data_IF_318581331414
#
_entry.id   IF_318581331414
#
_cell.length_a   1.000
_cell.length_b   1.000
_cell.length_c   1.000
_cell.angle_alpha   90.00
_cell.angle_beta   90.00
_cell.angle_gamma   90.00
#
_symmetry.space_group_name_H-M   'P 1'
#
loop_
_entity.id
_entity.type
_entity.pdbx_description
1 polymer ?
#
# COMPACT_ATOMS: atom_id res chain seq x y z
N UNK A 1 -14.11 24.21 3.24
CA UNK A 1 -14.23 22.57 4.12
C UNK A 1 -12.98 21.94 3.60
N UNK A 2 -12.60 21.16 5.14
CA UNK A 2 -11.65 20.51 5.27
C UNK A 2 -12.44 18.92 4.16
N UNK A 3 -11.17 18.76 3.45
CA UNK A 3 -12.05 16.96 2.42
C UNK A 3 -12.01 16.20 3.42
N UNK A 4 -13.33 15.18 3.12
CA UNK A 4 -13.76 14.33 3.83
C UNK A 4 -12.98 13.14 3.03
N UNK A 5 -12.51 12.95 2.15
CA UNK A 5 -12.12 11.87 1.64
C UNK A 5 -10.59 11.99 1.30
N UNK A 6 -9.79 11.31 0.81
CA UNK A 6 -8.13 11.23 0.48
C UNK A 6 -8.37 10.23 -1.14
N UNK A 7 -9.06 10.89 -1.87
CA UNK A 7 -9.27 10.53 -3.32
C UNK A 7 -8.26 10.66 -4.19
N UNK A 8 -8.42 10.06 -5.34
CA UNK A 8 -7.08 9.77 -6.39
C UNK A 8 -6.71 11.28 -6.77
N UNK A 9 -7.58 11.97 -7.15
CA UNK A 9 -8.28 13.89 -7.30
C UNK A 9 -7.28 14.59 -6.41
N UNK A 10 -6.99 14.22 -5.32
CA UNK A 10 -6.41 14.54 -3.73
C UNK A 10 -5.22 14.19 -4.08
N UNK A 11 -4.42 13.20 -4.47
CA UNK A 11 -3.21 12.33 -4.59
C UNK A 11 -2.64 13.01 -5.17
N UNK A 12 -3.01 12.79 -6.87
CA UNK A 12 -2.69 13.84 -7.94
C UNK A 12 -1.93 15.24 -7.62
N UNK A 13 -3.10 15.96 -6.96
CA UNK A 13 -2.77 17.62 -7.07
C UNK A 13 -1.68 17.72 -5.61
N UNK A 14 -1.79 16.67 -4.84
CA UNK A 14 -0.50 16.59 -3.78
C UNK A 14 0.86 16.52 -4.55
N UNK A 15 1.00 15.34 -5.30
CA UNK A 15 2.05 15.16 -6.47
C UNK A 15 2.21 16.14 -7.33
N UNK A 16 1.72 16.25 -7.76
CA UNK A 16 1.89 17.70 -8.96
C UNK A 16 2.41 19.07 -8.23
N UNK A 17 2.27 19.61 -6.81
CA UNK A 17 2.75 20.42 -5.93
C UNK A 17 3.74 20.02 -5.50
N UNK A 18 4.14 19.00 -5.34
CA UNK A 18 5.63 18.09 -4.31
C UNK A 18 6.24 18.17 -5.85
N UNK A 19 5.93 18.01 -6.67
CA UNK A 19 7.10 18.16 -7.98
C UNK A 19 7.41 19.65 -8.28
N UNK A 20 6.49 20.31 -8.63
CA UNK A 20 6.99 21.97 -8.81
C UNK A 20 7.33 22.72 -7.23
N UNK A 21 6.90 22.11 -6.14
CA UNK A 21 8.03 22.40 -5.36
C UNK A 21 9.71 21.81 -5.08
N UNK A 22 9.58 20.82 -5.39
CA UNK A 22 10.99 19.66 -5.46
C UNK A 22 11.56 18.85 -6.77
N UNK A 23 11.92 19.87 -7.54
CA UNK A 23 12.25 19.56 -8.44
C UNK A 23 13.75 18.23 -8.33
N UNK A 24 14.23 17.78 -7.49
CA UNK A 24 14.71 16.61 -7.31
C UNK A 24 13.80 15.53 -7.02
N UNK A 25 12.47 15.90 -7.18
CA UNK A 25 11.43 14.50 -6.72
C UNK A 25 11.52 14.15 -8.23
N UNK A 26 11.64 12.49 -8.31
CA UNK A 26 10.89 11.78 -9.33
C UNK A 26 9.51 10.99 -9.07
N UNK A 27 9.12 11.40 -10.13
CA UNK A 27 7.78 11.01 -9.96
C UNK A 27 7.49 10.02 -11.48
N UNK A 28 6.92 9.08 -11.42
CA UNK A 28 6.49 8.02 -13.03
C UNK A 28 5.73 7.22 -12.21
N UNK A 29 5.06 6.63 -13.83
CA UNK A 29 3.74 5.42 -13.08
C UNK A 29 4.80 4.20 -13.40
N UNK A 30 4.05 3.13 -12.44
CA UNK A 30 4.20 1.93 -12.84
C UNK A 30 3.22 1.17 -13.78
N UNK A 31 2.23 1.59 -14.05
CA UNK A 31 1.33 1.21 -15.11
C UNK A 31 -0.12 2.45 -14.88
N UNK A 32 -1.10 1.36 -15.36
CA UNK A 32 -2.76 1.91 -14.97
C UNK A 32 -3.59 0.52 -14.67
N UNK A 33 -4.65 1.68 -13.78
CA UNK A 33 -5.44 1.19 -13.39
C UNK A 33 -6.67 0.29 -14.67
N UNK A 34 -7.55 -0.63 -13.83
CA UNK A 34 -8.34 -0.66 -14.98
C UNK A 34 -9.35 0.09 -15.92
N UNK A 35 -9.01 0.99 -15.01
CA UNK A 35 -10.37 2.06 -16.02
C UNK A 35 -9.17 3.55 -16.40
N UNK A 36 -7.66 3.46 -16.47
CA UNK A 36 -6.67 3.76 -17.16
C UNK A 36 -5.78 4.66 -16.53
N UNK A 37 -6.49 4.77 -15.37
CA UNK A 37 -5.41 6.08 -13.96
C UNK A 37 -4.57 5.45 -14.06
N UNK A 38 -3.08 6.40 -14.09
CA UNK A 38 -1.97 5.81 -13.72
C UNK A 38 -1.85 5.85 -12.09
N UNK A 39 -1.04 4.48 -11.88
CA UNK A 39 -0.66 4.63 -10.74
C UNK A 39 0.46 5.38 -10.64
N UNK A 40 0.59 5.90 -10.09
CA UNK A 40 1.90 7.12 -9.51
C UNK A 40 3.12 6.32 -8.72
N UNK A 41 4.11 6.27 -8.91
CA UNK A 41 5.61 5.98 -8.42
C UNK A 41 6.64 6.69 -8.18
N UNK A 42 6.80 7.48 -6.92
CA UNK A 42 7.61 8.64 -6.20
C UNK A 42 8.62 8.02 -6.20
N UNK A 43 9.98 8.16 -6.49
CA UNK A 43 11.14 7.71 -6.07
C UNK A 43 12.06 8.86 -5.45
N UNK A 44 13.16 8.52 -4.27
CA UNK A 44 13.55 9.68 -2.91
C UNK A 44 15.12 9.00 -3.47
N UNK A 45 16.09 9.22 -3.45
CA UNK A 45 17.59 8.97 -3.81
C UNK A 45 17.38 8.12 -4.85
N UNK A 46 19.23 7.31 -4.77
CA UNK A 46 19.68 7.17 -5.62
C UNK A 46 20.69 6.00 -5.61
N UNK A 47 20.04 5.46 -4.08
CA UNK A 47 20.99 3.94 -3.96
C UNK A 47 20.73 3.17 -3.98
N UNK A 48 21.42 2.07 -4.17
CA UNK A 48 21.30 0.85 -5.07
C UNK A 48 20.24 -0.11 -4.07
N UNK A 49 20.50 -0.77 -3.30
CA UNK A 49 19.73 -1.24 -1.91
C UNK A 49 17.98 0.10 -1.68
N UNK A 50 16.88 -0.43 -1.72
CA UNK A 50 15.69 0.30 -1.95
C UNK A 50 15.10 -0.36 -0.75
N UNK A 51 14.18 0.21 -0.66
CA UNK A 51 12.78 0.14 0.15
C UNK A 51 11.71 0.39 -1.06
N UNK A 52 10.19 -0.45 -0.71
CA UNK A 52 9.51 0.22 -1.36
C UNK A 52 8.01 -0.18 -0.59
N UNK A 53 7.58 1.14 -0.49
CA UNK A 53 6.40 1.56 0.30
C UNK A 53 4.89 1.57 -0.62
N UNK A 54 3.95 0.66 -0.16
CA UNK A 54 2.70 0.58 -0.86
C UNK A 54 1.52 0.93 0.31
N UNK A 55 0.12 1.68 -0.84
CA UNK A 55 -0.45 1.97 0.07
C UNK A 55 -1.68 1.57 -0.55
N UNK A 56 -2.77 1.51 0.23
CA UNK A 56 -4.20 1.78 -0.42
C UNK A 56 -4.67 0.42 -1.71
N UNK A 57 -4.06 -0.61 -1.04
CA UNK A 57 -4.67 -1.93 -1.23
C UNK A 57 -6.09 -2.51 -1.80
N UNK A 58 -6.44 -1.83 -0.51
CA UNK A 58 -8.08 -1.79 -0.33
C UNK A 58 -8.89 -0.76 -0.39
N UNK A 59 -9.74 -0.25 -1.11
CA UNK A 59 -10.34 1.36 -1.52
C UNK A 59 -10.83 1.81 -0.54
N UNK A 60 -11.31 1.39 0.56
CA UNK A 60 -11.56 2.11 1.86
C UNK A 60 -10.50 2.35 2.98
N UNK A 61 -9.20 1.69 2.50
CA UNK A 61 -8.10 2.14 3.45
C UNK A 61 -7.53 3.22 2.57
N UNK A 62 -7.71 4.54 2.16
CA UNK A 62 -7.33 5.28 1.91
C UNK A 62 -6.09 6.58 2.37
N UNK A 63 -6.68 6.42 3.30
CA UNK A 63 -5.65 6.91 4.72
C UNK A 63 -4.71 6.72 4.72
N UNK A 64 -4.19 5.73 4.55
CA UNK A 64 -2.62 4.83 3.88
C UNK A 64 -1.99 5.76 2.52
N UNK A 65 -2.94 6.13 1.87
CA UNK A 65 -2.27 7.51 0.67
C UNK A 65 -1.34 8.24 1.47
N UNK A 66 -2.67 9.32 2.23
CA UNK A 66 -2.41 10.30 2.86
C UNK A 66 -1.02 10.41 3.63
N UNK A 67 -1.18 9.43 4.71
CA UNK A 67 0.49 8.67 5.24
C UNK A 67 1.66 8.87 4.89
N UNK A 68 1.74 8.13 3.54
CA UNK A 68 2.46 8.06 2.61
C UNK A 68 2.99 9.07 2.05
N UNK A 69 2.21 10.00 1.53
CA UNK A 69 2.56 11.40 1.11
C UNK A 69 3.17 12.70 2.54
N UNK A 70 2.62 12.49 3.20
CA UNK A 70 3.70 13.12 4.57
C UNK A 70 4.17 12.77 4.59
N UNK A 71 4.62 11.15 4.52
CA UNK A 71 6.39 10.65 5.02
C UNK A 71 7.09 11.63 3.32
N UNK A 72 6.52 11.75 2.19
CA UNK A 72 7.54 12.10 1.09
C UNK A 72 7.57 13.56 1.23
N UNK A 73 5.95 14.18 1.30
CA UNK A 73 6.67 15.54 2.14
C UNK A 73 8.03 15.67 3.17
N UNK A 74 8.12 14.84 4.09
CA UNK A 74 9.31 15.31 5.43
C UNK A 74 10.37 14.46 4.73
N UNK A 75 10.33 13.63 4.04
CA UNK A 75 11.76 13.89 3.07
C UNK A 75 12.29 14.86 2.48
N UNK A 76 11.03 15.23 1.71
CA UNK A 76 11.52 16.15 0.66
C UNK A 76 11.79 17.84 1.23
N UNK A 77 10.65 17.82 2.53
CA UNK A 77 11.33 19.50 3.15
C UNK A 77 12.87 18.84 3.69
N UNK A 78 12.90 18.01 4.51
CA UNK A 78 14.16 17.47 5.20
C UNK A 78 15.66 17.78 4.10
N UNK A 79 15.46 17.27 2.95
CA UNK A 79 16.37 17.49 1.68
C UNK A 79 16.51 18.71 1.47
N UNK A 80 16.10 19.39 1.23
CA UNK A 80 15.61 21.14 1.18
C UNK A 80 16.41 21.69 1.80
N UNK A 81 16.41 21.78 3.30
CA UNK A 81 17.03 22.13 4.55
C UNK A 81 17.82 21.82 4.39
N UNK A 82 18.65 20.47 4.20
CA UNK A 82 19.77 19.86 4.62
C UNK A 82 19.93 19.39 6.37
N UNK A 83 18.44 18.80 6.70
CA UNK A 83 17.42 18.43 7.67
C UNK A 83 17.97 16.89 8.16
N UNK A 84 18.01 16.84 9.40
CA UNK A 84 18.14 15.62 9.98
C UNK A 84 16.72 15.23 10.27
N UNK A 85 16.46 13.78 9.97
CA UNK A 85 14.96 13.18 10.58
C UNK A 85 15.57 11.58 11.44
N UNK A 86 15.41 11.99 13.06
CA UNK A 86 15.53 10.69 13.70
C UNK A 86 17.34 10.75 13.76
N UNK A 87 18.01 11.61 13.61
CA UNK A 87 19.44 11.65 13.90
C UNK A 87 20.29 11.26 12.62
N UNK A 88 19.55 10.82 11.69
CA UNK A 88 19.90 10.47 10.19
C UNK A 88 19.90 11.60 9.49
N UNK A 89 21.34 12.36 8.88
CA UNK A 89 21.41 12.88 7.57
C UNK A 89 20.55 12.52 6.02
N UNK A 90 19.17 13.36 6.22
CA UNK A 90 18.86 12.33 4.95
C UNK A 90 19.02 12.23 3.91
N UNK A 91 20.00 13.79 3.36
CA UNK A 91 20.93 13.67 2.07
C UNK A 91 21.74 12.40 2.06
N UNK A 92 22.40 12.13 2.90
CA UNK A 92 23.46 10.88 2.57
C UNK A 92 22.68 9.20 3.05
N UNK A 93 21.62 9.18 4.10
CA UNK A 93 20.32 8.53 3.38
C UNK A 93 19.97 8.14 2.12
N UNK A 94 19.66 9.37 1.27
CA UNK A 94 19.27 8.63 -0.09
C UNK A 94 20.25 9.34 -1.23
N UNK A 95 21.54 9.43 -0.58
CA UNK A 95 23.01 8.98 -1.80
C UNK A 95 23.10 7.58 -1.66
N UNK A 96 22.92 7.02 -0.33
CA UNK A 96 23.07 5.59 -0.21
C UNK A 96 21.86 4.25 -0.71
N UNK A 97 20.60 5.10 -0.54
CA UNK A 97 19.58 4.52 -0.46
C UNK A 97 18.55 4.92 -1.45
N UNK A 98 17.59 4.22 -2.27
CA UNK A 98 16.57 4.55 -3.07
C UNK A 98 15.35 4.02 -2.27
N UNK A 99 14.71 5.02 -2.18
CA UNK A 99 12.89 4.97 -1.50
C UNK A 99 12.03 5.05 -2.74
N UNK A 100 10.94 3.69 -2.49
CA UNK A 100 9.89 3.89 -3.79
C UNK A 100 8.33 3.66 -3.12
N UNK A 101 7.88 4.74 -3.67
CA UNK A 101 6.53 5.24 -3.20
C UNK A 101 5.79 4.98 -4.17
N UNK A 102 4.47 3.44 -3.67
CA UNK A 102 3.24 3.71 -4.59
C UNK A 102 2.21 3.91 -4.03
N UNK A 103 1.27 5.15 -3.28
CA UNK A 103 1.03 6.01 -2.40
C UNK A 103 -0.86 5.08 -2.72
N UNK A 104 -1.17 4.95 -3.85
CA UNK A 104 -2.44 4.45 -4.36
C UNK A 104 -2.23 3.04 -5.35
N UNK A 105 -2.46 1.99 -4.89
CA UNK A 105 -2.42 0.65 -5.94
C UNK A 105 -3.69 0.69 -6.43
N UNK A 106 -4.65 1.27 -5.56
CA UNK A 106 -5.89 1.07 -6.00
C UNK A 106 -6.72 2.21 -6.33
N UNK A 107 -6.66 2.99 -7.36
CA UNK A 107 -7.48 4.39 -7.81
C UNK A 107 -9.01 4.34 -7.86
N UNK A 108 -9.23 3.07 -8.91
CA UNK A 108 -10.57 2.93 -9.29
C UNK A 108 -11.35 2.28 -8.44
N UNK A 109 -11.27 1.78 -7.44
CA UNK A 109 -11.59 1.17 -5.95
C UNK A 109 -11.91 2.34 -5.26
N UNK A 110 -10.89 2.98 -4.81
CA UNK A 110 -11.06 4.49 -3.95
C UNK A 110 -12.05 5.04 -4.71
N UNK A 111 -12.01 5.81 -5.81
CA UNK A 111 -13.15 6.77 -6.52
C UNK A 111 -14.63 5.95 -6.49
N UNK A 112 -14.84 4.79 -6.72
CA UNK A 112 -16.13 4.00 -5.91
C UNK A 112 -16.41 3.91 -4.97
N UNK A 113 -15.60 3.49 -3.62
CA UNK A 113 -15.82 3.71 -2.76
C UNK A 113 -15.88 5.02 -2.13
N UNK A 114 -15.57 6.17 -2.56
CA UNK A 114 -15.37 7.45 -2.22
C UNK A 114 -16.70 8.48 -2.33
N UNK A 115 -16.70 8.26 -3.99
CA UNK A 115 -17.81 8.65 -5.24
C UNK A 115 -19.01 7.96 -5.53
N UNK A 116 -18.59 6.95 -5.17
CA UNK A 116 -19.91 5.85 -6.08
C UNK A 116 -19.67 5.53 -7.54
N UNK A 117 -20.55 4.74 -7.60
CA UNK A 117 -20.11 4.55 -9.46
C UNK A 117 -21.13 5.13 -10.45
N UNK A 118 -19.98 6.00 -11.03
CA UNK A 118 -20.62 6.98 -12.51
C UNK A 118 -21.88 5.82 -13.25
N UNK A 119 -23.12 6.49 -13.54
CA UNK A 119 -24.18 5.64 -14.02
C UNK A 119 -23.45 5.03 -16.02
N UNK A 120 -22.51 6.41 -16.13
CA UNK A 120 -21.89 6.45 -17.15
C UNK A 120 -20.62 5.24 -17.58
N UNK A 121 -19.89 4.75 -16.45
CA UNK A 121 -18.94 3.66 -16.39
C UNK A 121 -19.61 2.69 -17.15
N UNK A 122 -18.81 1.95 -18.30
CA UNK A 122 -19.22 0.56 -18.58
C UNK A 122 -19.17 -0.66 -17.56
N UNK A 123 -18.61 -0.52 -16.70
CA UNK A 123 -19.25 -1.24 -15.53
C UNK A 123 -20.23 -1.54 -14.39
N UNK A 124 -20.78 -0.13 -14.80
CA UNK A 124 -21.78 0.27 -13.82
C UNK A 124 -23.17 -0.77 -13.21
N UNK A 125 -23.53 -1.19 -14.34
CA UNK A 125 -24.27 -2.05 -14.11
C UNK A 125 -24.01 -3.61 -13.12
N UNK A 126 -22.85 -3.73 -13.60
CA UNK A 126 -21.87 -5.16 -12.71
C UNK A 126 -21.86 -4.82 -11.39
N UNK A 127 -21.02 -3.42 -11.48
CA UNK A 127 -20.47 -3.02 -9.96
C UNK A 127 -22.31 -2.73 -9.48
N UNK A 128 -22.81 -2.60 -9.99
CA UNK A 128 -24.39 -1.77 -8.88
C UNK A 128 -25.08 -3.29 -8.58
N UNK A 129 -24.76 -4.47 -9.07
CA UNK A 129 -25.52 -5.42 -8.78
C UNK A 129 -24.21 -5.81 -7.26
N UNK A 130 -23.21 -6.11 -7.70
CA UNK A 130 -22.07 -6.72 -6.93
C UNK A 130 -22.39 -5.65 -5.58
N UNK A 131 -22.77 -4.32 -5.74
CA UNK A 131 -22.66 -3.77 -4.24
C UNK A 131 -24.23 -3.60 -3.53
N UNK A 132 -25.56 -3.40 -4.55
CA UNK A 132 -26.71 -3.00 -4.14
C UNK A 132 -26.76 -1.72 -3.93
N UNK A 133 -26.00 -0.74 -5.23
CA UNK A 133 -25.62 0.49 -4.68
C UNK A 133 -24.82 1.06 -3.71
N UNK A 134 -24.10 0.31 -2.75
CA UNK A 134 -23.72 0.63 -1.57
C UNK A 134 -22.30 0.42 -2.01
N UNK A 135 -21.35 1.52 -1.89
CA UNK A 135 -19.89 1.51 -2.36
C UNK A 135 -19.04 1.81 -0.49
N UNK A 136 -19.75 2.10 0.32
CA UNK A 136 -19.30 2.58 1.83
C UNK A 136 -18.12 1.81 2.31
N UNK A 137 -18.76 0.04 2.02
CA UNK A 137 -17.69 -1.14 2.46
C UNK A 137 -16.67 -1.33 1.53
N UNK A 138 -16.47 -0.58 0.03
CA UNK A 138 -15.95 -0.81 -0.89
C UNK A 138 -14.12 -1.33 -0.41
N UNK A 139 -13.75 -2.16 -0.96
CA UNK A 139 -12.39 -2.52 -0.37
C UNK A 139 -12.02 -3.02 -2.13
N UNK A 140 -12.44 -3.85 -3.15
CA UNK A 140 -11.89 -4.12 -4.20
C UNK A 140 -11.37 -3.24 -5.59
N UNK A 141 -10.86 -3.65 -5.98
CA UNK A 141 -11.49 -2.92 -7.42
C UNK A 141 -12.19 -2.48 -8.50
N UNK A 142 -11.72 -2.13 -9.71
CA UNK A 142 -12.49 -1.47 -10.09
C UNK A 142 -13.77 -2.70 -10.57
N UNK A 143 -13.66 -4.30 -10.92
CA UNK A 143 -13.68 -5.16 -11.35
C UNK A 143 -13.96 -6.31 -10.07
N UNK A 144 -14.40 -5.75 -8.89
CA UNK A 144 -14.55 -6.46 -7.64
C UNK A 144 -13.67 -7.58 -7.66
N UNK A 145 -12.37 -7.31 -7.32
CA UNK A 145 -11.17 -8.33 -7.10
C UNK A 145 -10.54 -7.72 -6.18
N UNK A 146 -10.32 -8.12 -4.75
CA UNK A 146 -9.59 -7.60 -3.70
C UNK A 146 -7.91 -8.19 -4.28
N UNK A 147 -7.45 -7.03 -4.56
CA UNK A 147 -6.00 -7.30 -5.16
C UNK A 147 -5.18 -7.45 -3.94
N UNK A 148 -5.34 -7.17 -2.57
CA UNK A 148 -4.57 -8.17 -1.51
C UNK A 148 -4.78 -9.63 -1.34
N UNK A 149 -5.71 -10.36 -2.23
CA UNK A 149 -6.08 -11.80 -2.67
C UNK A 149 -4.97 -12.25 -4.16
N UNK A 150 -4.98 -11.14 -5.19
CA UNK A 150 -4.78 -11.60 -6.25
C UNK A 150 -2.59 -11.33 -6.28
N UNK A 151 -2.08 -11.69 -5.89
CA UNK A 151 -0.51 -12.47 -5.67
C UNK A 151 -0.72 -13.63 -5.91
N UNK A 152 0.21 -13.99 -6.35
CA UNK A 152 0.66 -15.60 -6.04
C UNK A 152 1.13 -15.94 -4.71
N UNK A 153 0.81 -16.35 -4.02
CA UNK A 153 1.21 -16.51 -3.03
C UNK A 153 0.49 -17.59 -2.08
N UNK A 154 0.13 -18.71 -1.86
CA UNK A 154 -0.92 -19.94 -1.56
C UNK A 154 -2.28 -19.86 -2.57
N UNK A 155 -1.85 -19.25 -3.42
CA UNK A 155 -3.25 -18.46 -4.62
C UNK A 155 -4.51 -20.37 -4.60
N UNK A 156 -3.92 -20.95 -5.32
CA UNK A 156 -4.57 -22.18 -5.28
C UNK A 156 -5.25 -22.84 -4.08
N UNK A 157 -4.67 -22.59 -3.00
CA UNK A 157 -5.34 -22.81 -1.42
C UNK A 157 -5.92 -21.89 -1.20
N UNK A 158 -6.18 -20.43 -1.53
CA UNK A 158 -7.21 -19.51 -1.52
C UNK A 158 -8.33 -19.66 -2.38
N UNK A 159 -8.25 -20.08 -3.60
CA UNK A 159 -9.22 -20.61 -4.37
C UNK A 159 -10.03 -21.63 -4.30
N UNK A 160 -9.63 -22.50 -2.86
CA UNK A 160 -10.12 -23.71 -2.07
C UNK A 160 -11.34 -23.06 -1.73
N UNK A 161 -10.36 -22.47 -0.53
CA UNK A 161 -11.40 -21.76 0.27
C UNK A 161 -12.23 -20.33 0.06
N UNK A 162 -12.17 -19.93 -0.80
CA UNK A 162 -13.13 -19.24 -1.81
C UNK A 162 -14.57 -19.71 -2.21
N UNK A 163 -13.99 -21.16 -2.53
CA UNK A 163 -15.23 -21.70 -3.12
C UNK A 163 -16.07 -22.47 -2.33
N UNK A 164 -15.55 -22.89 -0.69
CA UNK A 164 -15.99 -23.32 0.14
C UNK A 164 -16.91 -21.87 0.80
N UNK A 165 -16.20 -21.10 0.77
CA UNK A 165 -16.87 -19.72 1.62
C UNK A 165 -17.71 -18.76 0.59
N UNK A 166 -18.20 -19.46 -0.28
CA UNK A 166 -18.85 -18.96 -1.64
C UNK A 166 -18.80 -17.79 -1.92
N UNK A 167 -17.44 -17.24 -1.93
CA UNK A 167 -16.76 -16.04 -2.03
C UNK A 167 -16.73 -15.67 -3.65
N UNK A 168 -17.23 -14.67 -4.32
CA UNK A 168 -16.97 -14.18 -5.82
C UNK A 168 -17.09 -13.04 -5.88
N UNK A 169 -16.43 -12.82 -7.15
CA UNK A 169 -16.30 -10.80 -7.50
C UNK A 169 -17.26 -10.11 -6.93
N UNK A 170 -16.97 -9.12 -5.85
CA UNK A 170 -17.19 -8.07 -5.34
C UNK A 170 -16.93 -7.53 -3.99
N UNK A 171 -17.39 -6.47 -3.35
CA UNK A 171 -16.68 -5.47 -2.31
C UNK A 171 -15.31 -6.23 -1.68
N UNK A 172 -15.40 -7.30 -1.46
CA UNK A 172 -14.04 -8.12 -1.03
C UNK A 172 -13.57 -9.41 -0.91
N UNK A 173 -12.74 -9.51 -0.76
CA UNK A 173 -12.05 -10.65 -0.66
C UNK A 173 -11.97 -12.31 -2.06
N UNK A 174 -12.42 -11.02 -2.79
CA UNK A 174 -12.45 -12.39 -3.94
C UNK A 174 -11.24 -11.83 -4.67
N UNK A 175 -10.26 -13.05 -5.16
CA UNK A 175 -8.94 -12.99 -5.87
C UNK A 175 -8.64 -13.03 -7.14
N UNK A 176 -9.76 -12.59 -7.98
CA UNK A 176 -9.49 -12.68 -9.00
C UNK A 176 -9.33 -14.34 -10.04
N UNK A 177 -9.29 -14.56 -11.57
CA UNK A 177 -9.54 -15.69 -11.93
C UNK A 177 -8.13 -16.11 -11.98
N UNK A 178 -7.29 -15.78 -11.97
CA UNK A 178 -5.25 -15.66 -11.80
C UNK A 178 -4.53 -14.86 -11.35
N UNK A 179 -3.48 -15.22 -10.48
CA UNK A 179 -2.52 -14.82 -9.55
C UNK A 179 -2.56 -13.46 -10.68
N UNK A 180 -2.15 -12.18 -10.25
CA UNK A 180 -1.55 -11.05 -11.31
C UNK A 180 -2.62 -10.49 -12.42
N UNK A 181 -3.88 -11.24 -12.12
CA UNK A 181 -5.39 -10.71 -13.35
C UNK A 181 -5.64 -9.38 -13.28
N UNK A 182 -5.25 -8.97 -12.22
CA UNK A 182 -5.60 -7.13 -12.05
C UNK A 182 -4.41 -6.74 -12.51
N UNK A 183 -4.66 -5.76 -13.75
CA UNK A 183 -3.55 -4.37 -13.85
C UNK A 183 -3.16 -3.86 -12.77
N UNK A 184 -3.67 -3.38 -11.58
CA UNK A 184 -3.14 -3.18 -10.40
C UNK A 184 -1.76 -3.83 -10.03
N UNK A 185 -1.88 -5.08 -9.72
CA UNK A 185 -1.13 -6.00 -8.94
C UNK A 185 0.01 -6.31 -10.51
N UNK A 186 -0.45 -7.12 -11.47
CA UNK A 186 0.55 -6.96 -12.78
C UNK A 186 1.17 -6.22 -12.95
N UNK A 187 0.67 -4.74 -12.64
CA UNK A 187 2.02 -3.45 -13.19
C UNK A 187 3.04 -3.29 -11.13
N UNK A 188 2.56 -3.94 -10.31
CA UNK A 188 3.63 -3.81 -9.34
C UNK A 188 4.40 -4.92 -9.03
N UNK A 189 3.92 -6.37 -9.63
CA UNK A 189 4.75 -7.23 -9.63
C UNK A 189 5.60 -7.03 -10.76
N UNK A 190 5.30 -6.34 -12.06
CA UNK A 190 6.53 -5.97 -13.18
C UNK A 190 7.36 -5.05 -12.71
N UNK A 191 6.81 -3.85 -11.92
CA UNK A 191 7.99 -3.01 -10.91
C UNK A 191 8.92 -4.00 -10.49
N UNK A 192 8.69 -4.27 -9.70
CA UNK A 192 9.39 -5.46 -8.27
C UNK A 192 10.33 -6.53 -8.92
N UNK A 193 9.93 -7.19 -10.45
CA UNK A 193 10.43 -8.07 -11.15
C UNK A 193 12.10 -7.27 -11.60
N UNK A 194 11.60 -5.89 -11.96
CA UNK A 194 12.56 -5.18 -12.94
C UNK A 194 13.24 -3.86 -12.16
N UNK A 195 13.08 -4.15 -10.60
CA UNK A 195 14.22 -3.49 -9.92
C UNK A 195 13.99 -3.96 -8.24
N UNK A 196 15.25 -3.88 -7.91
CA UNK A 196 16.24 -4.39 -7.02
C UNK A 196 15.40 -3.70 -5.80
N UNK A 197 14.63 -4.79 -4.89
CA UNK A 197 13.90 -3.70 -3.75
C UNK A 197 14.34 -4.67 -2.65
N UNK A 198 15.06 -4.37 -1.66
CA UNK A 198 15.57 -4.90 -0.48
C UNK A 198 14.36 -4.92 0.96
N UNK A 199 13.74 -4.01 0.80
CA UNK A 199 12.28 -4.21 1.94
C UNK A 199 11.35 -3.71 1.71
N UNK A 200 10.21 -4.70 1.38
CA UNK A 200 8.68 -3.85 1.05
C UNK A 200 8.08 -3.70 2.31
N UNK A 201 7.52 -2.57 2.87
CA UNK A 201 6.68 -2.43 3.52
C UNK A 201 5.09 -2.39 2.76
N UNK A 202 3.82 -2.69 3.19
CA UNK A 202 2.54 -2.37 2.53
C UNK A 202 1.53 -1.55 3.59
N UNK A 203 1.01 -0.54 3.93
CA UNK A 203 0.27 -0.15 4.76
C UNK A 203 -1.41 -0.51 4.24
N UNK A 204 -1.88 -0.92 5.48
CA UNK A 204 -3.39 -1.41 5.77
C UNK A 204 -3.72 -0.85 6.61
N UNK A 205 -5.25 -0.69 6.66
CA UNK A 205 -5.63 -0.41 8.69
C UNK A 205 -6.95 -1.37 8.50
N UNK A 206 -7.17 -1.68 9.42
CA UNK A 206 -6.60 -1.14 11.00
C UNK A 206 -6.46 -2.12 11.97
N UNK A 207 -5.96 -1.58 13.40
CA UNK A 207 -5.41 -2.55 13.82
C UNK A 207 -4.13 -2.48 15.34
N UNK A 208 -3.24 -1.89 14.32
CA UNK A 208 -1.91 -1.31 15.29
C UNK A 208 -1.29 -2.37 15.36
N UNK A 209 -1.30 -3.43 14.00
CA UNK A 209 -0.35 -4.52 14.08
C UNK A 209 0.68 -4.91 13.41
N UNK A 210 1.77 -5.15 13.07
CA UNK A 210 2.78 -5.68 12.23
C UNK A 210 2.90 -7.19 11.78
N UNK A 211 2.51 -7.62 10.36
CA UNK A 211 2.74 -8.70 10.08
C UNK A 211 4.23 -8.94 9.49
N UNK A 212 4.87 -10.20 9.31
CA UNK A 212 5.95 -10.32 8.80
C UNK A 212 5.96 -11.81 8.80
N UNK A 213 7.05 -12.87 7.54
CA UNK A 213 6.96 -14.12 7.64
C UNK A 213 5.63 -14.49 6.81
N UNK A 214 5.34 -15.80 6.26
CA UNK A 214 4.35 -16.47 5.45
C UNK A 214 4.75 -18.06 5.99
N UNK A 215 3.40 -18.47 5.86
CA UNK A 215 3.66 -20.12 6.46
C UNK A 215 4.96 -20.31 7.13
N UNK A 216 4.86 -19.77 8.05
CA UNK A 216 6.13 -20.49 9.03
C UNK A 216 8.13 -20.33 8.60
N UNK A 217 8.00 -19.63 6.83
CA UNK A 217 9.14 -19.02 6.71
C UNK A 217 9.25 -17.65 7.07
N UNK A 218 10.12 -17.30 7.62
CA UNK A 218 10.84 -16.19 7.99
C UNK A 218 12.26 -15.56 7.43
N UNK A 219 12.32 -14.67 6.45
CA UNK A 219 13.45 -14.16 5.70
C UNK A 219 14.37 -13.62 6.87
N UNK A 220 15.73 -13.58 5.95
CA UNK A 220 16.44 -13.21 7.15
C UNK A 220 16.69 -11.89 7.61
N UNK A 221 17.08 -11.87 8.95
CA UNK A 221 16.66 -10.54 9.64
C UNK A 221 15.42 -9.55 9.50
N UNK A 222 14.23 -10.17 9.12
CA UNK A 222 12.66 -10.14 9.40
C UNK A 222 12.32 -9.57 10.41
N UNK A 223 12.65 -10.71 11.14
CA UNK A 223 12.17 -10.71 12.86
C UNK A 223 12.72 -9.46 13.51
N UNK A 224 14.56 -9.30 13.05
CA UNK A 224 15.16 -8.25 13.56
C UNK A 224 13.97 -7.40 13.76
N UNK A 225 14.40 -6.72 12.06
CA UNK A 225 13.53 -5.54 11.86
C UNK A 225 12.00 -5.29 12.18
N UNK A 226 11.59 -6.55 12.37
CA UNK A 226 9.87 -6.34 13.11
C UNK A 226 9.58 -5.87 14.54
N UNK A 227 10.39 -6.56 15.50
CA UNK A 227 10.82 -6.00 17.08
C UNK A 227 11.44 -4.62 16.84
N UNK A 228 12.02 -4.16 15.92
CA UNK A 228 12.44 -2.58 16.01
C UNK A 228 11.21 -2.08 15.27
N UNK A 229 10.23 -1.98 14.83
CA UNK A 229 9.27 -2.09 14.24
C UNK A 229 8.45 -1.38 15.77
N UNK A 230 7.72 -2.54 16.30
CA UNK A 230 7.26 -2.67 17.26
C UNK A 230 7.24 -1.60 18.50
N UNK A 231 9.19 -1.74 18.66
CA UNK A 231 9.14 -0.75 19.50
C UNK A 231 9.33 0.71 19.20
N UNK A 232 9.45 0.96 17.79
CA UNK A 232 9.28 2.41 17.39
C UNK A 232 7.53 2.55 17.59
N UNK A 233 6.60 2.46 17.47
CA UNK A 233 5.18 2.84 16.96
C UNK A 233 4.33 1.81 17.56
N UNK A 234 4.90 0.84 18.73
CA UNK A 234 4.12 0.04 19.87
C UNK A 234 3.14 -0.77 19.27
N UNK A 235 3.25 -0.86 18.19
CA UNK A 235 2.30 -1.47 17.73
C UNK A 235 2.53 -3.12 17.80
N UNK A 236 1.73 -4.79 17.61
CA UNK A 236 2.29 -5.20 18.24
C UNK A 236 2.07 -6.70 16.92
N UNK A 237 3.42 -7.79 16.69
CA UNK A 237 3.78 -8.38 16.03
C UNK A 237 2.91 -9.49 16.00
N UNK A 238 2.40 -9.30 15.09
CA UNK A 238 1.02 -10.53 15.28
C UNK A 238 0.96 -11.31 13.38
N UNK A 239 -0.12 -12.26 13.41
CA UNK A 239 -0.50 -12.87 12.27
C UNK A 239 -1.68 -12.67 11.88
N UNK A 240 -1.54 -12.61 10.42
CA UNK A 240 -3.37 -12.73 9.92
C UNK A 240 -3.81 -14.23 10.31
N UNK A 241 -5.02 -13.73 10.45
CA UNK A 241 -5.98 -15.42 10.23
C UNK A 241 -7.12 -15.69 9.31
N UNK A 242 -7.92 -16.34 8.87
CA UNK A 242 -8.68 -16.98 8.42
C UNK A 242 -7.87 -16.71 6.69
N UNK A 243 -8.86 -15.54 6.17
CA UNK A 243 -8.96 -15.54 4.56
C UNK A 243 -7.79 -14.85 4.27
N UNK A 244 -7.49 -13.20 5.41
CA UNK A 244 -6.11 -12.64 5.21
C UNK A 244 -4.84 -13.43 5.36
N UNK A 245 -5.21 -14.78 5.59
CA UNK A 245 -3.47 -15.71 5.22
C UNK A 245 -2.62 -15.75 4.40
N UNK A 246 -3.82 -15.62 3.13
CA UNK A 246 -3.24 -15.70 1.24
C UNK A 246 -3.35 -14.53 0.84
N UNK A 247 -2.45 -14.46 -0.21
CA UNK A 247 -2.39 -14.06 -1.61
C UNK A 247 -2.17 -12.62 -1.42
N UNK A 248 -1.20 -12.51 -0.20
CA UNK A 248 -0.85 -10.77 0.34
C UNK A 248 0.26 -10.48 -0.52
N UNK A 249 0.53 -9.11 -0.94
CA UNK A 249 1.62 -8.90 -1.36
C UNK A 249 2.99 -8.53 -0.40
N UNK A 250 2.74 -8.80 0.51
CA UNK A 250 3.85 -9.07 1.85
C UNK A 250 4.43 -10.39 1.78
N UNK A 251 3.07 -11.60 1.28
CA UNK A 251 3.53 -12.81 1.27
C UNK A 251 4.14 -13.61 0.08
N UNK A 252 4.05 -12.57 -1.36
CA UNK A 252 4.61 -12.82 -2.29
C UNK A 252 5.93 -12.80 -2.33
N UNK A 253 5.72 -11.16 -2.00
CA UNK A 253 7.47 -11.13 -1.91
C UNK A 253 8.45 -11.59 -0.72
N UNK A 254 7.65 -11.96 0.56
CA UNK A 254 8.85 -13.13 1.27
C UNK A 254 8.76 -14.48 0.55
N UNK A 255 8.16 -14.98 -0.84
CA UNK A 255 8.43 -15.86 -1.31
C UNK A 255 9.20 -16.08 -2.20
N UNK A 256 8.86 -14.74 -3.07
CA UNK A 256 9.16 -14.84 -4.66
C UNK A 256 10.54 -13.95 -4.24
N UNK A 257 11.28 -13.34 -3.05
CA UNK A 257 12.58 -12.77 -3.20
C UNK A 257 13.32 -13.04 -2.11
N UNK A 258 12.48 -13.66 -1.10
CA UNK A 258 13.37 -14.57 0.21
C UNK A 258 13.65 -12.74 1.12
N UNK A 259 13.18 -12.16 0.81
CA UNK A 259 13.57 -10.83 1.57
C UNK A 259 12.36 -10.20 2.78
N UNK A 260 13.08 -9.52 3.77
CA UNK A 260 12.09 -8.62 4.65
C UNK A 260 10.75 -8.25 4.13
N UNK A 261 9.64 -8.51 4.23
CA UNK A 261 8.61 -7.61 4.16
C UNK A 261 7.61 -7.90 5.16
N UNK A 262 6.46 -6.57 5.16
CA UNK A 262 5.61 -6.44 6.59
C UNK A 262 4.31 -5.43 5.89
N UNK A 263 3.37 -6.18 6.77
CA UNK A 263 1.95 -5.30 6.79
C UNK A 263 2.32 -4.56 7.89
N UNK A 264 1.62 -3.23 7.76
CA UNK A 264 1.20 -2.73 8.77
C UNK A 264 -0.18 -2.14 8.75
N UNK A 265 -0.99 -2.19 10.14
CA UNK A 265 -2.55 -2.20 9.93
C UNK A 265 -2.47 -1.28 10.94
N UNK A 266 -2.66 0.07 10.00
CA UNK A 266 -2.20 1.59 10.95
C UNK A 266 -3.57 1.77 11.16
N UNK A 267 -3.21 2.14 12.86
CA UNK A 267 -5.10 2.44 13.70
C UNK A 267 -5.49 1.98 13.84
N UNK A 268 -6.37 2.66 14.70
CA UNK A 268 -7.33 2.16 15.01
C UNK A 268 -9.22 2.31 14.92
N UNK A 269 -10.20 1.81 15.09
CA UNK A 269 -11.23 1.94 14.66
C UNK A 269 -11.96 1.12 14.05
N UNK A 270 -13.05 1.67 13.38
CA UNK A 270 -13.95 1.21 11.95
C UNK A 270 -13.24 2.40 10.84
N UNK A 271 -13.18 1.05 9.78
CA UNK A 271 -12.78 1.38 8.05
C UNK A 271 -13.91 1.95 7.42
N UNK A 272 -13.93 2.83 7.08
CA UNK A 272 -12.83 3.88 6.69
C UNK A 272 -12.29 4.59 7.55
N UNK A 273 -11.40 4.81 7.32
CA UNK A 273 -10.88 5.57 9.22
C UNK A 273 -10.73 6.92 8.84
N UNK A 274 -11.20 8.11 9.54
CA UNK A 274 -11.25 10.16 9.07
C UNK A 274 -9.87 9.92 8.83
N UNK A 275 -10.19 11.16 7.72
CA UNK A 275 -9.14 11.46 7.28
C UNK A 275 -8.46 12.50 8.18
N UNK A 276 -8.77 12.81 9.35
CA UNK A 276 -8.22 13.82 10.74
C UNK A 276 -7.55 12.89 11.37
N UNK A 277 -7.85 11.00 11.52
CA UNK A 277 -6.57 10.40 11.95
C UNK A 277 -5.34 10.48 11.41
N UNK A 278 -4.92 11.08 10.49
CA UNK A 278 -4.04 11.05 9.48
C UNK A 278 -2.58 11.72 10.13
N UNK A 279 -2.98 12.75 11.11
CA UNK A 279 -1.81 13.06 11.74
C UNK A 279 -1.53 12.40 13.24
N UNK A 280 -2.41 11.77 13.36
CA UNK A 280 -2.21 10.78 15.24
C UNK A 280 -1.46 9.70 14.38
N UNK A 281 -2.12 8.74 12.96
CA UNK A 281 -1.42 7.60 12.95
C UNK A 281 0.42 7.82 12.45
N UNK A 282 -0.07 8.50 11.93
CA UNK A 282 1.59 9.30 11.03
C UNK A 282 2.74 9.48 12.23
N UNK A 283 1.99 10.16 13.14
CA UNK A 283 3.19 10.41 14.33
C UNK A 283 3.61 8.98 15.07
N UNK A 284 2.78 7.98 15.23
CA UNK A 284 2.85 6.79 15.53
C UNK A 284 3.66 5.92 14.35
N UNK A 285 3.96 5.40 13.49
CA UNK A 285 4.55 4.98 12.56
C UNK A 285 5.53 5.87 11.80
N UNK A 286 5.63 7.23 11.94
CA UNK A 286 7.01 8.10 11.43
C UNK A 286 8.45 7.59 11.73
N UNK A 287 8.62 6.89 12.60
CA UNK A 287 9.51 6.40 12.73
C UNK A 287 10.32 4.93 12.34
N UNK A 288 8.76 4.24 12.29
CA UNK A 288 9.16 3.20 11.27
C UNK A 288 9.45 3.39 10.06
N UNK A 289 8.56 4.42 9.23
CA UNK A 289 8.91 4.82 7.81
C UNK A 289 10.09 5.46 7.59
N UNK A 290 10.65 6.39 8.83
CA UNK A 290 11.82 6.86 8.65
C UNK A 290 13.62 5.95 8.53
N UNK A 291 13.15 5.04 9.46
CA UNK A 291 14.37 4.03 9.96
C UNK A 291 14.18 2.89 9.22
N UNK A 292 13.23 2.06 8.71
CA UNK A 292 13.08 1.43 7.47
C UNK A 292 14.44 1.28 6.73
N UNK A 293 15.03 2.43 5.82
CA UNK A 293 15.66 2.59 4.89
C UNK A 293 17.54 2.18 5.46
N UNK A 294 17.03 2.87 6.65
CA UNK A 294 18.69 1.99 7.49
C UNK A 294 18.73 0.98 7.68
N UNK A 295 17.69 -0.11 7.64
CA UNK A 295 17.92 -1.65 7.99
C UNK A 295 18.48 -2.55 6.84
N UNK A 296 18.73 -2.08 5.69
CA UNK A 296 18.94 -2.42 4.43
C UNK A 296 20.32 -1.97 4.05
#
# INVERSE_FOLDING_TARGET
>A
MKEKFYDYGTLMKEIDGLTGEYPFLTVSSIGRSLVGREIPLIRLGYGKKSVLYVGTHHAMEWITSALLMKYVTEVCTAVRSEGYILGHSVRDLLERRSIYVVPMLNPDGVELQTKGCDPMNPLFDRLHRMSGGDYSRWQSNGRGVDLNHNYNAAFEEYKVLERELGISAGATKYSGDYPESEPETSCLCSFMRATEISLLIALHTQGGEIYYGFNGHVPDGAEAIARKMERLCGYSLSSPEGTACYGGLKDYFTLEYDRPAFTIECGKGENPLPLNQADSIYSVIRGVLHLCPTYI
#
